data_IF_590044691554
#
_entry.id   IF_590044691554
#
_cell.length_a   1.000
_cell.length_b   1.000
_cell.length_c   1.000
_cell.angle_alpha   90.00
_cell.angle_beta   90.00
_cell.angle_gamma   90.00
#
_symmetry.space_group_name_H-M   'P 1'
#
loop_
_entity.id
_entity.type
_entity.pdbx_description
1 polymer ?
#
# COMPACT_ATOMS: atom_id res chain seq x y z
N UNK A 1 -28.79 2.73 22.77
CA UNK A 1 -28.08 3.62 21.68
C UNK A 1 -28.96 4.51 20.86
N UNK A 2 -29.95 3.65 19.76
CA UNK A 2 -30.26 4.54 18.87
C UNK A 2 -32.00 5.77 19.19
N UNK A 3 -32.15 5.14 19.85
CA UNK A 3 -33.54 5.59 21.24
C UNK A 3 -32.83 6.76 21.74
N UNK A 4 -31.78 6.59 21.82
CA UNK A 4 -30.97 7.77 23.28
C UNK A 4 -30.36 9.28 22.58
N UNK A 5 -30.64 9.04 21.19
CA UNK A 5 -30.64 10.25 20.50
C UNK A 5 -31.88 11.33 20.00
N UNK A 6 -33.04 10.62 20.62
CA UNK A 6 -34.51 10.94 20.32
C UNK A 6 -34.92 10.58 18.99
N UNK A 7 -35.79 10.38 18.66
CA UNK A 7 -36.83 9.98 17.84
C UNK A 7 -37.27 11.44 16.88
N UNK A 8 -37.13 11.18 15.53
CA UNK A 8 -36.94 11.91 14.27
C UNK A 8 -38.44 11.46 13.74
N UNK A 9 -39.78 11.88 13.91
CA UNK A 9 -40.77 11.56 12.91
C UNK A 9 -40.50 11.59 11.29
N UNK A 10 -39.81 12.88 11.15
CA UNK A 10 -39.39 12.83 9.68
C UNK A 10 -39.15 11.76 8.59
N UNK A 11 -37.79 11.52 8.96
CA UNK A 11 -37.08 10.20 9.00
C UNK A 11 -37.28 9.03 9.82
N UNK A 12 -38.69 8.93 10.36
CA UNK A 12 -39.02 7.48 10.74
C UNK A 12 -38.89 6.48 9.39
N UNK A 13 -38.43 5.16 10.02
CA UNK A 13 -38.04 4.04 8.67
C UNK A 13 -36.86 4.44 7.93
N UNK A 14 -36.53 5.83 7.88
CA UNK A 14 -35.70 5.80 6.81
C UNK A 14 -34.07 5.47 7.52
N UNK A 15 -33.66 4.53 6.98
CA UNK A 15 -31.92 4.61 7.77
C UNK A 15 -31.06 4.95 6.41
N UNK A 16 -29.94 6.17 6.96
CA UNK A 16 -28.63 6.26 6.09
C UNK A 16 -27.63 5.76 6.28
N UNK A 17 -27.75 4.66 7.50
CA UNK A 17 -26.66 3.60 7.18
C UNK A 17 -27.12 2.52 8.50
N UNK A 18 -26.36 1.16 7.85
CA UNK A 18 -26.97 -0.18 8.44
C UNK A 18 -26.67 -0.03 9.73
N UNK A 19 -27.96 -0.43 10.38
CA UNK A 19 -27.92 -1.45 11.40
C UNK A 19 -29.32 -1.55 12.18
N UNK A 20 -30.12 -2.12 12.50
CA UNK A 20 -30.18 -3.62 12.15
C UNK A 20 -31.09 -3.87 11.17
N UNK A 21 -31.47 -3.02 10.55
CA UNK A 21 -32.21 -3.55 9.11
C UNK A 21 -31.68 -3.18 7.79
N UNK A 22 -30.79 -2.90 7.62
CA UNK A 22 -29.59 -2.29 6.28
C UNK A 22 -28.33 -2.59 7.17
N UNK A 23 -26.94 -3.13 5.72
CA UNK A 23 -25.80 -3.61 6.28
C UNK A 23 -25.31 -2.29 5.66
N UNK A 24 -24.35 -1.47 6.25
CA UNK A 24 -23.30 -0.45 5.66
C UNK A 24 -23.11 -0.96 4.56
N UNK A 25 -22.62 -0.31 3.04
CA UNK A 25 -21.63 -1.11 2.38
C UNK A 25 -20.08 -1.77 2.43
N UNK A 26 -19.98 -2.94 2.03
CA UNK A 26 -18.30 -3.19 2.73
C UNK A 26 -17.48 -2.68 2.75
N UNK A 27 -17.14 -1.64 1.45
CA UNK A 27 -16.29 -0.80 1.76
C UNK A 27 -15.45 0.14 3.09
N UNK A 28 -17.14 0.40 3.70
CA UNK A 28 -17.14 1.37 4.73
C UNK A 28 -17.01 0.49 5.94
N UNK A 29 -16.93 -0.33 5.92
CA UNK A 29 -16.24 -1.68 7.22
C UNK A 29 -14.87 -1.53 7.27
N UNK A 30 -14.23 -2.02 5.59
CA UNK A 30 -12.75 -2.08 5.52
C UNK A 30 -12.41 -0.63 5.89
N UNK A 31 -13.11 0.36 5.50
CA UNK A 31 -12.29 1.52 5.74
C UNK A 31 -12.02 2.34 7.20
N UNK A 32 -13.32 1.25 7.82
CA UNK A 32 -13.43 1.82 9.43
C UNK A 32 -12.18 0.77 10.35
N UNK A 33 -12.19 -0.71 9.60
CA UNK A 33 -11.11 -1.38 10.23
C UNK A 33 -9.74 -1.02 10.37
N UNK A 34 -9.46 -0.46 9.01
CA UNK A 34 -8.22 -0.16 8.44
C UNK A 34 -7.96 1.09 9.93
N UNK A 35 -8.85 2.28 10.06
CA UNK A 35 -8.49 3.34 11.00
C UNK A 35 -8.44 3.04 11.85
N UNK A 36 -9.69 2.08 12.86
CA UNK A 36 -9.39 1.32 14.26
C UNK A 36 -8.55 0.89 14.49
N UNK A 37 -7.92 -0.19 13.67
CA UNK A 37 -7.49 -1.28 13.98
C UNK A 37 -8.08 -3.10 14.18
N UNK A 38 -7.52 -3.70 14.25
CA UNK A 38 -7.95 -5.17 14.28
C UNK A 38 -8.99 -5.47 16.07
N UNK A 39 -9.33 -6.19 15.55
CA UNK A 39 -10.61 -6.42 16.28
C UNK A 39 -11.76 -4.98 17.02
N UNK A 40 -11.60 -4.30 16.20
CA UNK A 40 -12.88 -3.22 16.23
C UNK A 40 -14.05 -3.52 15.19
N UNK A 41 -13.71 -4.35 14.26
CA UNK A 41 -14.68 -4.15 13.74
C UNK A 41 -14.94 -5.50 13.20
N UNK A 42 -15.58 -6.53 13.57
CA UNK A 42 -14.95 -7.98 13.05
C UNK A 42 -14.97 -8.20 11.16
N UNK A 43 -16.47 -7.48 10.96
CA UNK A 43 -16.75 -8.00 9.67
C UNK A 43 -15.63 -7.33 8.53
N UNK A 44 -15.54 -5.66 8.82
CA UNK A 44 -14.18 -5.50 8.50
C UNK A 44 -12.87 -6.44 8.23
N UNK A 45 -12.65 -6.82 9.37
CA UNK A 45 -11.51 -7.77 9.92
C UNK A 45 -11.73 -9.33 9.39
N UNK A 46 -12.52 -9.27 8.95
CA UNK A 46 -12.66 -10.35 8.11
C UNK A 46 -12.98 -10.13 6.31
N UNK A 47 -13.11 -9.46 5.77
CA UNK A 47 -13.16 -8.41 4.86
C UNK A 47 -11.57 -8.31 4.51
N UNK A 48 -10.48 -7.69 5.17
CA UNK A 48 -9.32 -7.29 4.99
C UNK A 48 -8.90 -8.56 4.87
N UNK A 49 -9.06 -9.88 5.46
CA UNK A 49 -8.61 -11.23 5.69
C UNK A 49 -8.85 -11.68 4.05
N UNK A 50 -9.98 -11.41 3.43
CA UNK A 50 -10.57 -12.23 2.13
C UNK A 50 -9.76 -11.39 0.78
N UNK A 51 -9.12 -10.07 1.55
CA UNK A 51 -8.63 -9.29 0.25
C UNK A 51 -6.98 -9.56 0.19
N UNK A 52 -6.38 -9.49 -1.46
CA UNK A 52 -5.17 -9.33 -1.64
C UNK A 52 -4.20 -8.10 -0.66
N UNK A 53 -3.05 -8.37 -1.32
CA UNK A 53 -1.97 -7.32 -0.13
C UNK A 53 -2.02 -5.60 -0.36
N UNK A 54 -2.85 -5.77 -1.93
CA UNK A 54 -2.88 -4.46 -2.56
C UNK A 54 -3.27 -3.23 -1.92
N UNK A 55 -4.02 -2.95 -0.66
CA UNK A 55 -4.43 -2.41 0.28
C UNK A 55 -3.08 -2.04 1.21
N UNK A 56 -1.94 -3.13 1.36
CA UNK A 56 -1.08 -2.48 2.29
C UNK A 56 -0.50 -1.35 2.35
N UNK A 57 -0.32 -0.92 3.33
CA UNK A 57 0.71 0.51 3.24
C UNK A 57 2.03 0.47 3.00
N UNK A 58 2.54 1.18 1.81
CA UNK A 58 3.89 1.23 1.52
C UNK A 58 4.70 2.71 1.93
N UNK A 59 5.54 2.08 2.25
CA UNK A 59 6.41 3.35 2.27
C UNK A 59 7.40 3.93 0.95
N UNK A 60 6.74 4.70 0.97
CA UNK A 60 7.53 5.98 0.00
C UNK A 60 9.22 6.15 0.07
N UNK A 61 9.41 6.14 1.05
CA UNK A 61 10.66 6.58 0.98
C UNK A 61 11.30 5.23 1.16
N UNK A 62 10.90 3.72 1.65
CA UNK A 62 11.37 2.65 1.40
C UNK A 62 11.65 2.22 -0.40
N UNK A 63 10.44 2.65 -1.11
CA UNK A 63 10.27 2.37 -2.28
C UNK A 63 11.53 3.13 -2.80
N UNK A 64 11.88 4.25 -2.36
CA UNK A 64 12.81 4.81 -3.46
C UNK A 64 14.16 4.83 -3.12
N UNK A 65 14.54 4.18 -1.84
CA UNK A 65 15.63 3.58 -1.21
C UNK A 65 16.06 2.47 -2.05
N UNK A 66 14.92 1.41 -2.36
CA UNK A 66 15.17 -0.10 -2.73
C UNK A 66 15.12 0.00 -4.57
N UNK A 67 14.70 1.58 -5.12
CA UNK A 67 15.34 2.24 -6.35
C UNK A 67 16.44 2.17 -6.87
N UNK A 68 17.02 3.56 -5.85
CA UNK A 68 18.72 3.77 -5.62
C UNK A 68 19.44 2.61 -5.57
N UNK A 69 19.15 2.15 -4.70
CA UNK A 69 19.92 0.68 -4.31
C UNK A 69 19.95 -0.50 -5.78
N UNK A 70 18.94 -0.47 -6.02
CA UNK A 70 18.84 -1.28 -7.65
C UNK A 70 19.67 -0.43 -8.88
N UNK A 71 19.79 0.86 -8.90
CA UNK A 71 20.05 1.56 -9.82
C UNK A 71 21.83 1.45 -9.69
N UNK A 72 22.05 1.42 -8.40
CA UNK A 72 24.17 1.27 -7.80
C UNK A 72 24.04 0.09 -8.51
N UNK A 73 23.24 -0.92 -7.83
CA UNK A 73 23.73 -2.11 -8.47
C UNK A 73 23.88 -2.88 -9.73
N UNK A 74 22.95 -1.66 -10.65
CA UNK A 74 23.75 -2.22 -12.32
C UNK A 74 24.52 -1.46 -12.75
N UNK A 75 25.44 -0.57 -12.04
CA UNK A 75 26.64 -0.20 -12.38
C UNK A 75 27.88 -0.14 -12.09
N UNK A 76 28.12 -2.00 -11.49
CA UNK A 76 29.50 -2.29 -11.20
C UNK A 76 29.31 -3.42 -12.65
N UNK A 77 29.05 -3.36 -13.90
CA UNK A 77 29.32 -3.95 -15.28
C UNK A 77 30.17 -3.60 -16.11
N UNK A 78 30.41 -2.26 -15.85
CA UNK A 78 31.46 -1.38 -17.00
C UNK A 78 32.88 -0.56 -16.24
N UNK A 79 33.31 -1.96 -15.46
CA UNK A 79 34.87 -1.08 -15.40
C UNK A 79 35.53 -2.39 -15.15
N UNK A 80 36.08 -3.10 -16.31
CA UNK A 80 36.70 -3.88 -16.96
C UNK A 80 37.22 -4.09 -18.02
N UNK A 81 37.73 -3.12 -19.10
CA UNK A 81 38.16 -3.30 -20.48
C UNK A 81 38.70 -1.92 -20.84
N UNK A 82 39.85 -1.01 -19.97
CA UNK A 82 40.86 -0.22 -20.53
C UNK A 82 42.20 -0.63 -19.55
N UNK A 83 42.77 -1.42 -20.07
CA UNK A 83 44.12 -1.61 -19.62
C UNK A 83 45.07 -2.90 -20.14
N UNK A 84 45.63 -2.75 -21.49
CA UNK A 84 46.80 -3.46 -22.12
C UNK A 84 46.40 -3.20 -23.36
N UNK A 85 47.53 -2.37 -24.08
CA UNK A 85 48.31 -2.75 -25.41
C UNK A 85 49.61 -1.39 -24.85
N UNK A 86 50.22 -1.24 -24.20
CA UNK A 86 51.19 -1.84 -24.22
C UNK A 86 52.25 -1.19 -25.79
N UNK A 87 53.52 -0.31 -24.91
CA UNK A 87 54.40 0.15 -25.64
C UNK A 87 55.42 -1.02 -26.21
N UNK A 88 55.25 -1.20 -27.40
CA UNK A 88 56.83 -1.52 -28.45
C UNK A 88 56.38 -1.76 -29.71
N UNK A 89 57.41 -1.18 -30.72
CA UNK A 89 58.38 -0.45 -30.26
C UNK A 89 59.09 -0.97 -31.62
N UNK A 90 59.88 0.61 -32.32
CA UNK A 90 60.49 0.55 -33.57
C UNK A 90 60.35 0.06 -35.08
N UNK A 91 60.42 1.01 -36.20
CA UNK A 91 61.95 1.77 -36.22
C UNK A 91 61.56 2.06 -38.07
N UNK A 92 62.10 3.32 -37.86
CA UNK A 92 62.54 4.47 -39.32
C UNK A 92 62.20 3.80 -40.56
N UNK A 93 62.03 4.67 -41.55
CA UNK A 93 61.91 4.36 -43.05
C UNK A 93 61.03 5.92 -43.55
#
# INVERSE_FOLDING_TARGET
>A
QRAELGDVPEIDGISAGGMPTRVKCLHVLVGHALAAGPGVNPLGDEALEMLDDWWQPTSCAAQHAAEDAAADAGGDAAGAATAADDTTGRADG
#
